data_IF_224604558036
#
_entry.id   IF_224604558036
#
_cell.length_a   1.000
_cell.length_b   1.000
_cell.length_c   1.000
_cell.angle_alpha   90.00
_cell.angle_beta   90.00
_cell.angle_gamma   90.00
#
_symmetry.space_group_name_H-M   'P 1'
#
loop_
_entity.id
_entity.type
_entity.pdbx_description
1 polymer ?
#
# COMPACT_ATOMS: atom_id res chain seq x y z
N UNK A 1 25.04 19.77 14.35
CA UNK A 1 24.54 19.85 12.87
C UNK A 1 23.20 19.83 13.07
N UNK A 2 22.65 20.75 11.87
CA UNK A 2 20.78 20.67 11.69
C UNK A 2 20.26 19.02 11.80
N UNK A 3 19.06 18.74 12.42
CA UNK A 3 18.13 17.57 12.25
C UNK A 3 17.77 17.08 11.16
N UNK A 4 18.50 16.40 10.14
CA UNK A 4 17.92 16.34 9.07
C UNK A 4 15.99 16.01 8.73
N UNK A 5 15.55 16.32 8.00
CA UNK A 5 14.30 16.41 7.95
C UNK A 5 13.65 14.93 7.97
N UNK A 6 12.16 15.35 8.47
CA UNK A 6 11.02 13.85 9.08
C UNK A 6 9.83 14.49 8.34
N UNK A 7 9.30 13.73 7.44
CA UNK A 7 7.85 13.49 6.91
C UNK A 7 6.79 13.17 8.11
N UNK A 8 5.90 13.65 8.88
CA UNK A 8 4.80 13.30 9.60
C UNK A 8 3.67 13.48 8.82
N UNK A 9 3.25 14.44 7.82
CA UNK A 9 1.95 14.08 8.03
C UNK A 9 1.94 13.11 6.40
N UNK A 10 1.02 12.05 7.27
CA UNK A 10 0.96 11.01 6.25
C UNK A 10 -0.05 11.06 5.41
N UNK A 11 -1.02 11.50 5.70
CA UNK A 11 -2.57 12.16 4.90
C UNK A 11 -2.13 12.63 3.51
N UNK A 12 -1.17 13.58 3.92
CA UNK A 12 -0.81 14.34 2.35
C UNK A 12 0.22 13.34 1.75
N UNK A 13 1.13 12.72 2.02
CA UNK A 13 1.59 11.48 1.68
C UNK A 13 1.31 10.56 0.24
N UNK A 14 -0.05 10.20 1.12
CA UNK A 14 -0.74 9.58 -0.12
C UNK A 14 -2.34 10.11 -1.03
N UNK A 15 -2.45 11.41 -0.30
CA UNK A 15 -3.35 12.83 -1.32
C UNK A 15 -2.35 13.32 -2.44
N UNK A 16 -1.48 13.47 -2.18
CA UNK A 16 -0.13 14.28 -2.93
C UNK A 16 -0.25 12.95 -4.12
N UNK A 17 -0.14 11.68 -3.75
CA UNK A 17 0.32 10.96 -4.37
C UNK A 17 2.18 10.96 -4.47
N UNK A 18 2.54 11.34 -3.19
CA UNK A 18 4.52 11.30 -2.98
C UNK A 18 4.86 9.99 -3.39
N UNK A 19 5.97 9.95 -4.25
CA UNK A 19 7.05 9.19 -4.72
C UNK A 19 7.75 8.77 -3.35
N UNK A 20 7.57 7.48 -3.22
CA UNK A 20 8.51 6.64 -2.28
C UNK A 20 9.45 6.01 -2.64
N UNK A 21 10.67 5.97 -2.08
CA UNK A 21 11.49 5.12 -1.92
C UNK A 21 11.91 3.73 -0.87
N UNK A 22 11.26 2.66 -1.00
CA UNK A 22 11.56 1.67 0.02
C UNK A 22 12.86 1.03 0.33
N UNK A 23 13.45 1.47 1.40
CA UNK A 23 14.84 1.27 1.61
C UNK A 23 14.87 -0.40 2.59
N UNK A 24 13.44 -1.08 2.81
CA UNK A 24 13.26 -2.73 3.12
C UNK A 24 14.06 -3.53 2.42
N UNK A 25 14.33 -4.56 2.80
CA UNK A 25 15.06 -5.33 1.90
C UNK A 25 13.48 -6.24 1.15
N UNK A 26 14.21 -6.72 -0.23
CA UNK A 26 12.94 -7.40 -0.97
C UNK A 26 12.02 -8.27 -0.93
N UNK A 27 12.30 -8.97 0.08
CA UNK A 27 10.94 -9.91 0.76
C UNK A 27 10.30 -8.92 1.42
N UNK A 28 10.45 -8.19 2.31
CA UNK A 28 9.78 -7.46 2.86
C UNK A 28 8.74 -6.33 2.17
N UNK A 29 9.43 -5.72 0.87
CA UNK A 29 8.49 -5.20 0.06
C UNK A 29 7.76 -5.98 -0.77
N UNK A 30 8.34 -7.13 -0.82
CA UNK A 30 7.23 -7.98 -1.66
C UNK A 30 5.59 -8.74 -0.66
N UNK A 31 6.05 -8.42 0.92
CA UNK A 31 5.14 -8.75 1.94
C UNK A 31 3.93 -7.28 1.69
N UNK A 32 4.09 -6.72 1.24
CA UNK A 32 3.28 -5.62 0.76
C UNK A 32 3.92 -4.03 0.65
N UNK A 33 3.76 -3.25 -0.20
CA UNK A 33 4.32 -1.92 -0.17
C UNK A 33 2.72 -0.78 -0.48
N UNK A 34 3.57 0.67 -1.05
CA UNK A 34 2.21 1.54 -1.53
C UNK A 34 2.63 1.41 -2.98
N UNK A 35 0.94 1.82 -3.24
CA UNK A 35 1.20 2.27 -4.64
C UNK A 35 2.40 3.33 -5.37
N UNK A 36 2.80 4.26 -5.15
CA UNK A 36 3.83 4.89 -4.95
C UNK A 36 5.31 4.54 -5.20
N UNK A 37 5.37 3.46 -4.56
CA UNK A 37 6.58 3.37 -3.55
C UNK A 37 7.38 2.42 -4.87
N UNK A 38 9.01 2.43 -4.28
CA UNK A 38 9.63 1.56 -5.72
C UNK A 38 10.79 1.35 -4.75
N UNK A 39 11.08 -0.06 -4.79
CA UNK A 39 11.74 -1.02 -3.78
C UNK A 39 13.19 -0.38 -4.38
N UNK A 40 14.67 0.74 -3.57
CA UNK A 40 15.82 0.48 -3.54
C UNK A 40 16.44 0.12 -2.31
N UNK A 41 16.61 -1.45 -1.76
CA UNK A 41 16.72 -1.80 -0.42
C UNK A 41 18.69 -1.09 -0.47
N UNK A 42 18.54 -0.51 1.21
CA UNK A 42 19.61 -0.64 1.81
C UNK A 42 20.72 -1.94 1.78
N UNK A 43 19.92 -3.33 2.09
CA UNK A 43 20.47 -4.47 2.60
C UNK A 43 19.27 -5.18 1.45
N UNK A 44 20.18 -6.43 1.12
CA UNK A 44 19.48 -7.87 0.34
C UNK A 44 18.94 -8.34 1.03
N UNK A 45 18.68 -9.73 0.90
CA UNK A 45 17.17 -10.85 1.79
C UNK A 45 18.08 -11.41 2.53
N UNK A 46 19.47 -11.36 2.08
CA UNK A 46 20.59 -12.00 3.20
C UNK A 46 21.84 -11.32 3.99
N UNK A 47 21.90 -10.31 3.61
CA UNK A 47 22.19 -9.03 4.32
C UNK A 47 21.31 -9.05 5.56
N UNK A 48 20.03 -8.79 5.06
CA UNK A 48 19.32 -8.42 6.55
C UNK A 48 18.91 -9.78 7.30
N UNK A 49 19.13 -10.88 6.56
CA UNK A 49 18.97 -12.36 7.54
C UNK A 49 20.41 -12.41 8.58
N UNK A 50 21.46 -12.32 8.16
CA UNK A 50 22.76 -11.85 8.78
C UNK A 50 22.79 -11.19 9.90
N UNK A 51 22.37 -9.74 9.53
CA UNK A 51 22.00 -8.52 10.46
C UNK A 51 21.42 -8.40 11.75
N UNK A 52 20.11 -9.28 11.01
CA UNK A 52 18.68 -10.22 12.37
C UNK A 52 19.55 -11.08 12.78
N UNK A 53 20.35 -11.84 13.00
CA UNK A 53 20.26 -12.92 13.49
C UNK A 53 21.76 -12.33 14.82
N UNK A 54 22.91 -11.98 13.88
CA UNK A 54 23.61 -10.89 14.89
C UNK A 54 23.23 -9.99 15.96
N UNK A 55 22.22 -9.07 15.49
CA UNK A 55 21.43 -8.89 16.32
C UNK A 55 20.52 -9.36 17.97
N UNK A 56 20.05 -10.93 17.36
CA UNK A 56 19.60 -12.01 18.60
C UNK A 56 20.73 -12.37 19.36
N UNK A 57 21.79 -12.74 18.95
CA UNK A 57 22.88 -13.85 19.28
C UNK A 57 24.01 -12.30 20.05
N UNK A 58 24.17 -11.38 19.52
CA UNK A 58 25.27 -10.37 19.59
C UNK A 58 24.89 -8.87 20.36
N UNK A 59 23.49 -8.87 20.31
CA UNK A 59 23.20 -7.59 20.76
C UNK A 59 23.29 -6.50 19.44
N UNK A 60 22.42 -5.23 19.66
CA UNK A 60 22.88 -3.90 18.61
C UNK A 60 23.92 -3.61 18.16
N UNK A 61 25.03 -3.40 18.86
CA UNK A 61 25.75 -2.91 18.80
C UNK A 61 26.75 -3.61 17.03
N UNK A 62 27.08 -5.03 17.85
CA UNK A 62 27.58 -6.14 16.96
C UNK A 62 26.53 -5.78 15.64
N UNK A 63 25.07 -6.03 15.67
CA UNK A 63 24.21 -5.85 14.06
C UNK A 63 25.05 -4.52 13.69
N UNK A 64 24.86 -3.69 13.98
CA UNK A 64 25.32 -2.14 13.67
C UNK A 64 26.17 -2.07 12.92
N UNK A 65 27.79 -2.49 13.81
CA UNK A 65 29.17 -2.69 12.88
C UNK A 65 29.01 -3.31 11.81
N UNK A 66 28.42 -4.91 11.73
CA UNK A 66 28.01 -6.23 10.87
C UNK A 66 27.61 -5.34 9.22
N UNK A 67 26.36 -4.56 9.60
CA UNK A 67 25.50 -3.61 8.73
C UNK A 67 26.44 -3.40 7.92
N UNK A 68 27.66 -1.87 8.27
CA UNK A 68 27.90 -1.14 8.18
C UNK A 68 29.23 -2.03 6.77
N UNK A 69 29.65 -3.06 7.32
CA UNK A 69 30.34 -3.95 6.53
C UNK A 69 30.18 -3.96 5.86
N UNK A 70 28.73 -4.68 5.49
CA UNK A 70 27.98 -5.64 4.85
C UNK A 70 27.37 -4.70 3.38
N UNK A 71 27.37 -3.17 3.38
CA UNK A 71 27.03 -2.16 3.09
C UNK A 71 27.92 -0.95 2.72
N UNK A 72 28.63 -1.21 3.03
CA UNK A 72 30.14 -0.57 3.02
C UNK A 72 30.98 -0.07 1.57
N UNK A 73 31.92 0.08 1.33
CA UNK A 73 33.10 0.37 -0.01
C UNK A 73 32.08 0.41 -1.45
N UNK A 74 32.44 -0.62 -2.72
CA UNK A 74 31.93 -0.54 -3.48
C UNK A 74 30.15 -0.91 -3.54
N UNK A 75 29.72 -1.22 -2.51
CA UNK A 75 27.94 -1.47 -2.04
C UNK A 75 27.67 -0.57 -1.94
N UNK A 76 28.06 0.06 -1.20
CA UNK A 76 27.43 1.80 -0.84
C UNK A 76 27.30 2.85 -1.86
N UNK A 77 28.49 2.41 -2.76
CA UNK A 77 28.67 3.69 -3.93
C UNK A 77 27.60 3.20 -5.13
N UNK A 78 27.45 1.76 -5.23
CA UNK A 78 26.41 1.31 -6.22
C UNK A 78 24.72 1.61 -5.66
N UNK A 79 24.76 1.57 -4.66
CA UNK A 79 23.39 1.59 -3.85
C UNK A 79 23.09 3.14 -4.06
N UNK A 80 24.22 4.29 -3.46
CA UNK A 80 23.70 5.45 -3.57
C UNK A 80 24.03 5.61 -4.87
N UNK A 81 24.16 5.36 -6.36
CA UNK A 81 24.19 5.65 -7.75
C UNK A 81 22.51 5.59 -8.04
N UNK A 82 21.76 4.51 -7.47
CA UNK A 82 20.52 3.79 -7.74
C UNK A 82 19.69 4.90 -7.06
N UNK A 83 19.66 5.35 -5.69
CA UNK A 83 19.08 6.24 -5.14
C UNK A 83 19.24 7.81 -5.79
N UNK A 84 20.75 8.44 -5.95
CA UNK A 84 20.71 9.58 -6.82
C UNK A 84 19.91 9.80 -8.01
N UNK A 85 19.80 8.40 -8.95
CA UNK A 85 19.42 8.49 -10.37
C UNK A 85 17.76 8.59 -10.23
N UNK A 86 17.38 7.86 -9.10
CA UNK A 86 15.82 8.10 -8.32
C UNK A 86 15.20 9.46 -8.03
N UNK A 87 16.32 9.80 -7.61
CA UNK A 87 16.07 11.14 -6.93
C UNK A 87 15.81 12.26 -7.90
N UNK A 88 16.72 12.06 -9.12
CA UNK A 88 16.89 13.25 -9.97
C UNK A 88 15.47 12.85 -10.88
N UNK A 89 14.72 11.57 -11.13
CA UNK A 89 13.38 11.49 -11.77
C UNK A 89 12.65 12.08 -11.19
N UNK A 90 12.53 11.56 -9.75
CA UNK A 90 11.47 12.23 -8.20
C UNK A 90 12.32 13.17 -7.63
N UNK A 91 12.36 14.53 -7.49
CA UNK A 91 13.09 15.36 -7.01
C UNK A 91 12.42 15.09 -5.24
N UNK A 92 10.99 14.99 -5.04
CA UNK A 92 10.34 15.22 -4.02
C UNK A 92 10.06 13.25 -3.39
N UNK A 93 10.70 12.68 -3.49
CA UNK A 93 10.52 11.30 -3.03
C UNK A 93 11.23 10.82 -1.94
N UNK A 94 10.30 10.88 -0.84
CA UNK A 94 10.69 10.47 0.15
C UNK A 94 11.19 8.92 0.66
N UNK A 95 12.09 8.94 1.42
CA UNK A 95 12.68 7.48 2.12
C UNK A 95 11.60 6.92 3.23
N UNK A 96 11.79 5.71 3.17
CA UNK A 96 11.23 4.67 4.38
C UNK A 96 12.07 3.56 4.24
N UNK A 97 12.04 3.14 5.75
CA UNK A 97 12.05 1.65 6.24
C UNK A 97 11.23 1.09 6.45
N UNK A 98 11.45 -0.15 7.41
CA UNK A 98 10.04 -0.37 8.51
C UNK A 98 9.70 0.34 9.49
N UNK A 99 10.55 0.97 10.34
CA UNK A 99 10.29 1.73 10.93
C UNK A 99 11.04 3.45 11.30
N UNK A 100 11.41 3.65 10.00
CA UNK A 100 11.85 4.99 10.46
C UNK A 100 13.16 4.88 11.43
N UNK A 101 13.97 3.92 11.03
CA UNK A 101 14.95 3.81 11.86
C UNK A 101 15.94 4.02 11.07
N UNK A 102 17.13 3.03 11.72
CA UNK A 102 18.28 3.31 11.63
C UNK A 102 18.81 2.96 10.15
N UNK A 103 17.97 2.33 9.19
CA UNK A 103 18.43 1.81 7.59
C UNK A 103 17.82 3.18 7.03
N UNK A 104 17.02 3.72 6.90
CA UNK A 104 16.77 4.84 6.93
C UNK A 104 17.38 6.01 7.00
N UNK A 105 17.81 6.70 8.26
CA UNK A 105 18.62 7.48 8.83
C UNK A 105 20.51 7.10 8.20
N UNK A 106 20.84 5.75 8.01
CA UNK A 106 22.05 5.77 7.77
C UNK A 106 21.89 6.25 5.72
N UNK A 107 20.85 5.85 4.81
CA UNK A 107 20.78 6.14 3.67
C UNK A 107 20.52 8.14 3.63
N UNK A 108 19.81 8.36 4.60
CA UNK A 108 19.47 9.96 4.54
C UNK A 108 20.90 10.71 4.96
N UNK A 109 21.57 10.24 5.73
CA UNK A 109 23.24 10.67 6.06
C UNK A 109 23.70 10.49 5.18
N UNK A 110 23.64 9.58 4.09
CA UNK A 110 24.95 9.39 2.80
C UNK A 110 24.12 10.41 1.86
N UNK A 111 23.31 10.34 1.95
CA UNK A 111 22.77 11.26 0.43
C UNK A 111 22.94 12.80 1.28
N UNK A 112 22.69 12.76 2.23
CA UNK A 112 23.06 14.37 2.67
C UNK A 112 24.85 14.76 2.93
N UNK A 113 25.35 13.58 2.58
CA UNK A 113 27.18 14.11 2.26
C UNK A 113 27.19 13.97 0.97
N UNK A 114 26.44 13.80 0.29
CA UNK A 114 26.77 13.99 -1.43
C UNK A 114 26.15 15.50 -1.65
N UNK A 115 25.39 15.77 -0.85
CA UNK A 115 24.24 17.16 -1.01
C UNK A 115 23.37 16.86 -1.53
N UNK A 116 22.52 15.92 -0.84
CA UNK A 116 21.26 15.97 -0.94
C UNK A 116 20.41 15.59 0.11
N UNK A 117 19.76 16.62 0.16
CA UNK A 117 18.90 16.20 1.24
C UNK A 117 17.69 16.18 1.35
N UNK A 118 16.71 14.54 1.71
CA UNK A 118 15.75 14.20 1.13
C UNK A 118 15.04 13.21 3.01
N UNK A 119 13.61 14.47 2.66
CA UNK A 119 13.04 13.56 3.71
C UNK A 119 13.03 12.34 3.99
N UNK A 120 12.86 11.61 5.17
CA UNK A 120 12.57 10.01 5.37
C UNK A 120 10.71 10.34 6.54
N UNK A 121 10.15 9.26 6.42
CA UNK A 121 9.00 9.15 6.74
C UNK A 121 9.44 8.62 8.26
N UNK A 122 8.97 9.34 9.36
CA UNK A 122 8.52 8.96 10.68
C UNK A 122 8.16 7.78 10.97
N UNK A 123 8.45 6.86 11.59
CA UNK A 123 7.93 5.48 12.28
C UNK A 123 7.99 4.89 10.77
N UNK A 124 8.49 5.13 9.88
CA UNK A 124 8.06 4.51 8.31
C UNK A 124 7.25 3.75 7.88
N UNK A 125 7.10 2.55 7.12
CA UNK A 125 6.36 1.87 6.69
C UNK A 125 5.23 1.25 8.17
N UNK A 126 5.92 0.94 8.96
CA UNK A 126 5.22 1.00 9.80
C UNK A 126 3.56 1.77 10.35
N UNK A 127 4.18 2.84 10.38
CA UNK A 127 3.33 3.90 10.51
C UNK A 127 2.39 4.43 9.35
N UNK A 128 3.05 4.66 8.39
CA UNK A 128 2.39 4.46 7.24
C UNK A 128 0.82 3.65 6.94
N UNK A 129 1.46 2.50 7.34
CA UNK A 129 0.59 1.01 7.10
C UNK A 129 -0.76 1.28 8.21
N UNK A 130 -0.55 1.62 9.29
CA UNK A 130 -1.55 2.15 10.62
C UNK A 130 -1.98 3.03 10.65
N UNK A 131 -1.64 4.40 9.86
CA UNK A 131 -2.68 5.22 9.25
C UNK A 131 -3.56 4.88 8.44
N UNK A 132 -3.01 4.03 7.53
CA UNK A 132 -4.20 3.71 6.47
C UNK A 132 -5.04 2.92 6.93
N UNK A 133 -5.02 1.72 7.76
CA UNK A 133 -5.70 0.81 8.53
C UNK A 133 -6.76 1.70 8.94
N UNK A 134 -6.23 3.11 10.31
CA UNK A 134 -7.24 3.47 10.72
C UNK A 134 -8.25 4.53 9.69
N UNK A 135 -7.31 4.95 8.88
CA UNK A 135 -8.23 5.80 7.49
C UNK A 135 -9.03 4.57 7.19
N UNK A 136 -9.07 3.24 6.70
CA UNK A 136 -9.95 2.33 5.94
C UNK A 136 -11.26 2.46 7.46
N UNK A 137 -10.75 2.12 8.39
CA UNK A 137 -11.62 1.32 9.73
C UNK A 137 -12.91 2.65 10.09
N UNK A 138 -12.64 3.90 10.02
CA UNK A 138 -13.04 5.35 10.13
C UNK A 138 -14.09 5.68 9.16
N UNK A 139 -13.45 5.35 7.56
CA UNK A 139 -14.07 4.97 6.45
C UNK A 139 -15.65 4.43 6.35
N UNK A 140 -15.05 2.95 7.34
CA UNK A 140 -16.21 1.59 7.26
C UNK A 140 -17.40 2.30 8.50
N UNK A 141 -16.61 2.72 9.53
CA UNK A 141 -17.95 3.22 10.63
C UNK A 141 -18.84 4.82 10.43
N UNK A 142 -18.01 5.78 9.43
CA UNK A 142 -18.58 7.08 9.38
C UNK A 142 -18.97 7.43 7.92
N UNK A 143 -18.87 5.91 7.33
CA UNK A 143 -19.15 6.59 5.68
C UNK A 143 -20.89 5.62 5.23
N UNK A 144 -21.92 6.28 4.53
CA UNK A 144 -22.91 5.80 4.04
C UNK A 144 -22.76 4.41 3.07
N UNK A 145 -22.77 3.19 3.39
CA UNK A 145 -22.76 2.07 2.23
C UNK A 145 -23.84 1.57 1.82
N UNK A 146 -23.84 1.35 0.89
CA UNK A 146 -24.99 1.26 -0.24
C UNK A 146 -24.53 -0.69 -0.82
N UNK A 147 -24.70 -1.59 -0.62
CA UNK A 147 -24.50 -2.64 -1.59
C UNK A 147 -25.53 -3.11 -3.23
N UNK A 148 -24.84 -2.63 -4.06
CA UNK A 148 -25.21 -3.13 -5.52
C UNK A 148 -25.19 -5.18 -5.15
N UNK A 149 -26.79 -5.14 -5.14
CA UNK A 149 -26.94 -7.07 -5.56
C UNK A 149 -27.25 -7.40 -6.62
N UNK A 150 -27.83 -8.82 -6.99
CA UNK A 150 -28.19 -9.11 -8.74
C UNK A 150 -27.67 -10.55 -8.65
N UNK A 151 -28.33 -11.11 -9.84
CA UNK A 151 -28.21 -12.24 -10.05
C UNK A 151 -26.67 -12.44 -10.83
N UNK A 152 -26.11 -13.29 -11.11
CA UNK A 152 -24.80 -13.48 -11.97
C UNK A 152 -25.07 -13.37 -13.78
N UNK A 153 -24.37 -12.35 -14.29
CA UNK A 153 -24.32 -11.70 -15.77
C UNK A 153 -26.13 -11.17 -15.37
N UNK A 154 -26.08 -10.05 -14.60
CA UNK A 154 -27.51 -8.66 -14.35
C UNK A 154 -26.82 -7.81 -14.97
N UNK A 155 -25.23 -7.83 -15.12
CA UNK A 155 -24.87 -6.38 -15.12
C UNK A 155 -24.16 -5.50 -14.48
N UNK A 156 -24.01 -6.02 -12.97
CA UNK A 156 -23.87 -5.43 -11.68
C UNK A 156 -22.99 -4.51 -12.30
N UNK A 157 -21.69 -4.71 -12.46
CA UNK A 157 -20.21 -4.60 -12.81
C UNK A 157 -20.42 -3.61 -14.01
N UNK A 158 -21.15 -3.63 -14.74
CA UNK A 158 -21.25 -2.51 -15.96
C UNK A 158 -22.16 -1.32 -15.51
N UNK A 159 -23.11 -1.52 -14.75
CA UNK A 159 -23.60 -0.64 -13.76
C UNK A 159 -22.96 0.33 -13.17
N UNK A 160 -22.36 -0.33 -12.00
CA UNK A 160 -21.14 0.27 -10.74
C UNK A 160 -20.41 0.86 -12.11
N UNK A 161 -19.81 0.68 -13.21
CA UNK A 161 -18.65 1.92 -13.62
C UNK A 161 -19.06 2.70 -14.30
N UNK A 162 -20.89 3.17 -13.89
CA UNK A 162 -21.43 4.26 -14.35
C UNK A 162 -21.97 4.98 -12.79
N UNK A 163 -21.48 4.72 -11.82
CA UNK A 163 -22.01 5.42 -10.59
C UNK A 163 -20.59 5.83 -9.73
N UNK A 164 -20.92 7.35 -9.41
CA UNK A 164 -19.80 8.13 -9.75
C UNK A 164 -19.47 7.33 -7.92
N UNK A 165 -20.40 7.55 -7.13
CA UNK A 165 -19.64 6.62 -5.76
C UNK A 165 -19.06 5.13 -5.30
N UNK A 166 -19.41 4.41 -6.92
CA UNK A 166 -18.99 2.96 -6.81
C UNK A 166 -17.29 2.95 -5.63
N UNK A 167 -17.07 1.84 -5.51
CA UNK A 167 -16.01 1.51 -5.29
C UNK A 167 -15.73 -0.24 -6.03
N UNK A 168 -14.51 -0.10 -6.48
CA UNK A 168 -14.13 -1.26 -7.12
C UNK A 168 -13.60 -2.33 -6.79
N UNK A 169 -14.12 -3.04 -6.00
CA UNK A 169 -13.49 -4.02 -5.27
C UNK A 169 -12.55 -5.28 -6.04
N UNK A 170 -13.37 -4.93 -7.00
CA UNK A 170 -13.21 -6.77 -7.92
C UNK A 170 -11.67 -6.23 -8.76
N UNK A 171 -11.89 -4.52 -8.96
CA UNK A 171 -10.55 -4.19 -9.76
C UNK A 171 -9.52 -3.60 -8.68
N UNK A 172 -9.40 -3.84 -7.52
CA UNK A 172 -8.25 -3.97 -6.53
C UNK A 172 -7.64 -5.10 -6.00
N UNK A 173 -8.87 -5.54 -6.29
CA UNK A 173 -8.42 -7.00 -5.88
C UNK A 173 -7.82 -8.08 -7.11
N UNK A 174 -7.58 -7.22 -8.61
CA UNK A 174 -7.87 -8.32 -9.51
C UNK A 174 -8.11 -9.28 -10.15
N UNK A 175 -9.02 -9.25 -9.40
CA UNK A 175 -10.24 -10.29 -10.01
C UNK A 175 -11.55 -10.57 -10.30
N UNK A 176 -12.64 -10.75 -11.07
CA UNK A 176 -13.62 -11.10 -11.09
C UNK A 176 -13.81 -12.08 -9.70
N UNK A 177 -15.35 -11.34 -9.71
CA UNK A 177 -15.89 -11.95 -8.42
C UNK A 177 -16.50 -13.85 -8.20
N UNK A 178 -15.98 -14.40 -9.63
CA UNK A 178 -16.42 -16.05 -9.90
C UNK A 178 -15.72 -17.04 -9.42
N UNK A 179 -15.57 -17.89 -9.71
CA UNK A 179 -14.87 -18.99 -8.87
C UNK A 179 -13.65 -18.83 -9.99
N UNK A 180 -13.79 -18.47 -11.72
CA UNK A 180 -13.07 -18.58 -12.53
C UNK A 180 -12.45 -17.16 -12.96
N UNK A 181 -12.62 -16.13 -12.13
CA UNK A 181 -12.59 -14.59 -11.93
C UNK A 181 -11.02 -14.28 -12.22
N UNK A 182 -9.87 -14.73 -12.21
CA UNK A 182 -8.72 -14.82 -12.13
C UNK A 182 -7.94 -14.34 -13.78
N UNK A 183 -7.51 -12.86 -13.19
CA UNK A 183 -7.19 -11.59 -14.48
C UNK A 183 -5.65 -12.30 -14.79
N UNK A 184 -5.02 -12.33 -16.15
CA UNK A 184 -3.91 -12.05 -16.16
C UNK A 184 -2.96 -11.25 -15.23
N UNK A 185 -1.62 -11.55 -15.34
CA UNK A 185 -0.79 -10.85 -13.87
C UNK A 185 -0.83 -11.40 -12.51
N UNK A 186 -2.09 -12.13 -12.05
CA UNK A 186 -2.44 -12.39 -10.84
C UNK A 186 -3.34 -11.67 -9.86
N UNK A 187 -3.38 -11.93 -8.79
CA UNK A 187 -3.60 -11.08 -7.52
C UNK A 187 -2.67 -10.13 -6.80
N UNK A 188 -2.83 -9.18 -6.60
CA UNK A 188 -2.24 -8.60 -5.27
C UNK A 188 -1.78 -9.00 -3.92
N UNK A 189 -0.98 -8.90 -3.31
CA UNK A 189 -1.18 -9.09 -1.82
C UNK A 189 -1.99 -8.59 -1.23
N UNK A 190 -2.35 -9.34 0.07
CA UNK A 190 -3.42 -8.65 0.47
C UNK A 190 -3.36 -6.67 1.06
N UNK A 191 -1.87 -7.27 1.79
CA UNK A 191 -1.52 -6.08 2.15
C UNK A 191 -1.93 -4.77 0.96
N UNK A 192 -1.20 -5.37 -0.24
CA UNK A 192 -1.38 -4.01 -1.15
C UNK A 192 -2.77 -4.04 -1.51
N UNK A 193 -3.52 -4.70 -1.63
CA UNK A 193 -5.07 -4.66 -1.78
C UNK A 193 -6.08 -3.51 -0.90
N UNK A 194 -5.56 -3.94 0.67
CA UNK A 194 -5.86 -3.06 1.71
C UNK A 194 -5.66 -1.26 1.49
N UNK A 195 -3.90 -1.78 0.98
CA UNK A 195 -3.46 -0.27 0.99
C UNK A 195 -4.11 0.69 0.10
N UNK A 196 -3.94 0.10 -1.13
CA UNK A 196 -5.25 0.66 -2.63
C UNK A 196 -6.30 1.11 -2.08
N UNK A 197 -7.06 0.25 -1.43
CA UNK A 197 -8.51 0.51 -1.12
C UNK A 197 -8.36 1.67 0.13
N UNK A 198 -7.81 1.28 1.14
CA UNK A 198 -7.33 2.51 1.55
C UNK A 198 -7.15 4.41 1.92
N UNK A 199 -6.24 4.05 0.49
CA UNK A 199 -5.87 5.27 -0.54
C UNK A 199 -6.95 5.67 -0.96
N UNK A 200 -7.70 5.04 -1.98
CA UNK A 200 -8.80 5.84 -2.28
C UNK A 200 -9.79 6.22 -1.36
N UNK A 201 -10.25 5.22 -0.34
CA UNK A 201 -11.17 5.65 0.34
C UNK A 201 -10.42 7.39 0.89
N UNK A 202 -9.60 7.35 1.23
CA UNK A 202 -9.06 8.72 1.51
C UNK A 202 -8.58 9.62 0.74
N UNK A 203 -8.43 9.67 -0.40
CA UNK A 203 -8.64 10.44 -1.20
C UNK A 203 -10.04 11.18 -1.39
N UNK A 204 -11.08 9.89 -1.77
CA UNK A 204 -12.54 10.29 -1.77
C UNK A 204 -12.77 11.35 -0.61
N UNK A 205 -12.78 11.08 0.38
CA UNK A 205 -12.98 11.63 1.98
C UNK A 205 -12.16 13.11 1.88
N UNK A 206 -11.44 13.08 1.70
CA UNK A 206 -10.77 14.13 1.34
C UNK A 206 -11.39 15.54 0.51
N UNK A 207 -12.00 14.62 -0.64
CA UNK A 207 -13.32 15.58 -1.62
C UNK A 207 -14.32 15.61 -1.17
N UNK A 208 -14.61 15.20 -0.19
CA UNK A 208 -15.83 15.29 1.05
C UNK A 208 -17.54 14.00 0.44
N UNK A 209 -16.85 13.16 -0.44
CA UNK A 209 -17.40 12.08 -0.30
C UNK A 209 -17.74 11.48 0.87
N UNK A 210 -18.56 10.73 1.36
CA UNK A 210 -19.15 10.36 2.45
C UNK A 210 -20.28 9.15 1.89
N UNK A 211 -20.42 9.03 0.34
CA UNK A 211 -21.58 8.08 0.28
C UNK A 211 -20.68 7.34 -0.42
N UNK A 212 -21.21 5.74 -0.38
CA UNK A 212 -20.10 4.45 -1.28
C UNK A 212 -20.97 3.76 -1.56
N UNK A 213 -20.82 3.32 -3.08
CA UNK A 213 -21.78 1.62 -3.65
C UNK A 213 -21.03 0.52 -3.72
N UNK A 214 -20.84 -0.76 -3.24
CA UNK A 214 -20.06 -1.79 -3.35
C UNK A 214 -20.66 -2.87 -4.52
N UNK A 215 -20.17 -3.50 -4.65
CA UNK A 215 -21.08 -4.63 -5.40
C UNK A 215 -20.84 -6.20 -4.07
N UNK A 216 -21.93 -6.67 -4.18
CA UNK A 216 -22.48 -7.87 -3.23
C UNK A 216 -21.00 -8.67 -3.67
N UNK A 217 -20.03 -8.41 -2.63
CA UNK A 217 -19.19 -9.14 -2.68
C UNK A 217 -18.89 -10.26 -1.40
N UNK A 218 -18.52 -11.48 -1.45
CA UNK A 218 -18.24 -12.50 -0.22
C UNK A 218 -16.98 -11.61 0.51
N UNK A 219 -16.78 -12.04 1.70
CA UNK A 219 -14.98 -11.31 2.54
C UNK A 219 -13.90 -12.02 1.76
N UNK A 220 -14.00 -12.87 0.78
CA UNK A 220 -12.97 -12.66 -0.18
C UNK A 220 -13.23 -12.92 -1.78
N UNK A 221 -12.40 -11.94 -2.66
CA UNK A 221 -12.13 -11.69 -3.78
C UNK A 221 -11.07 -12.33 -4.14
N UNK A 222 -11.12 -13.89 -4.78
CA UNK A 222 -10.02 -14.72 -4.94
C UNK A 222 -9.23 -14.78 -3.68
N UNK A 223 -8.14 -14.34 -3.83
CA UNK A 223 -7.32 -14.38 -2.69
C UNK A 223 -7.10 -13.45 -1.51
N UNK A 224 -8.14 -12.00 -1.98
CA UNK A 224 -7.86 -11.04 -1.66
C UNK A 224 -8.82 -10.49 0.01
N UNK A 225 -8.61 -10.58 0.78
CA UNK A 225 -9.92 -10.56 2.23
C UNK A 225 -10.26 -9.15 2.32
N UNK A 226 -11.23 -8.64 2.39
CA UNK A 226 -12.10 -7.21 2.79
C UNK A 226 -11.95 -7.04 4.13
N UNK A 227 -11.03 -5.76 4.75
CA UNK A 227 -10.97 -5.82 6.21
C UNK A 227 -12.08 -6.07 6.46
N UNK A 228 -12.14 -6.75 7.91
CA UNK A 228 -13.55 -7.17 8.67
C UNK A 228 -14.54 -5.90 8.78
N UNK A 229 -13.63 -4.86 9.36
CA UNK A 229 -15.08 -3.76 9.39
C UNK A 229 -15.53 -2.98 8.45
N UNK A 230 -14.91 -3.08 7.18
CA UNK A 230 -15.76 -2.89 5.80
C UNK A 230 -16.58 -4.28 5.56
N UNK A 231 -16.32 -5.26 5.59
CA UNK A 231 -17.35 -6.91 5.47
C UNK A 231 -18.63 -6.18 6.47
N UNK A 232 -18.60 -6.16 7.94
CA UNK A 232 -19.23 -6.01 8.66
C UNK A 232 -20.03 -4.75 8.77
N UNK A 233 -19.52 -3.72 8.01
CA UNK A 233 -20.29 -2.51 7.29
C UNK A 233 -20.96 -2.83 5.85
N UNK A 234 -20.70 -3.53 5.19
CA UNK A 234 -21.44 -4.01 4.05
C UNK A 234 -22.92 -4.85 4.27
N UNK A 235 -22.37 -5.57 5.27
CA UNK A 235 -23.54 -6.53 5.42
C UNK A 235 -24.60 -5.76 6.36
N UNK A 236 -24.53 -4.59 6.79
CA UNK A 236 -25.96 -3.97 7.30
C UNK A 236 -26.25 -2.77 6.75
N UNK A 237 -25.70 -2.64 5.28
CA UNK A 237 -25.91 -1.80 4.21
C UNK A 237 -27.30 -2.08 3.73
N UNK A 238 -27.77 -1.62 3.30
CA UNK A 238 -29.21 -1.30 2.36
C UNK A 238 -28.54 -1.94 0.99
N UNK A 239 -29.38 -2.88 0.63
CA UNK A 239 -29.56 -3.33 -0.53
C UNK A 239 -29.80 -3.01 -1.94
N UNK A 240 -29.54 -2.44 -3.02
CA UNK A 240 -30.10 -2.21 -4.32
C UNK A 240 -29.98 -3.70 -4.79
N UNK A 241 -31.14 -3.59 -5.36
CA UNK A 241 -31.34 -5.60 -6.16
C UNK A 241 -31.15 -4.76 -7.53
N UNK A 242 -30.32 -5.15 -8.45
CA UNK A 242 -30.63 -5.37 -10.06
C UNK A 242 -31.58 -6.40 -10.92
N UNK A 243 -32.75 -6.22 -11.19
CA UNK A 243 -33.56 -7.20 -11.64
C UNK A 243 -32.91 -7.16 -13.14
N UNK A 244 -33.24 -8.24 -13.97
CA UNK A 244 -33.29 -8.78 -15.61
C UNK A 244 -34.50 -8.79 -16.19
N UNK A 245 -35.21 -8.45 -16.62
CA UNK A 245 -36.12 -9.00 -16.84
C UNK A 245 -36.21 -10.92 -17.89
N UNK A 246 -36.84 -11.17 -17.27
CA UNK A 246 -36.59 -13.53 -18.03
C UNK A 246 -36.36 -13.41 -19.46
N UNK A 247 -37.16 -12.29 -20.31
CA UNK A 247 -36.97 -12.61 -21.74
C UNK A 247 -35.70 -12.11 -22.47
N UNK A 248 -34.92 -11.42 -21.59
CA UNK A 248 -33.18 -10.95 -21.84
C UNK A 248 -32.17 -11.78 -21.55
N UNK A 249 -33.20 -13.48 -20.91
CA UNK A 249 -31.82 -14.59 -20.69
C UNK A 249 -31.69 -15.23 -21.62
N UNK A 250 -32.17 -15.02 -23.11
CA UNK A 250 -31.89 -16.24 -24.11
C UNK A 250 -31.19 -15.82 -25.13
N UNK A 251 -30.75 -14.68 -25.18
CA UNK A 251 -29.81 -14.71 -26.39
C UNK A 251 -28.32 -13.78 -25.98
N UNK A 252 -27.36 -15.90 -25.61
CA UNK A 252 -26.17 -15.90 -25.50
C UNK A 252 -25.66 -17.41 -25.76
#
# INVERSE_FOLDING_TARGET
MSALPLATDYARIFLDEVPLIDLRAPVEFKEGAFPTAVSLPLMTDEERARVGTCYKQEGQAAAITLGHQLVGGAVRAARMEGWLARLRQQPDALLYCFRGGLRSQTVQQWLAEAGVTRPRVAGGYKALRHFLIDTQAKASAECDWTVLTGMTGSGKTHMLAHITQAVDLEGHARHRGSSFGQLPGGQPGNIDFENRLAIELLQRRNRGESQFVLEDESRLIGRCALPLNLYEAMCRAPLVVVEVPQDRKSTR
#
